data_IF_869931281353
#
_entry.id   IF_869931281353
#
_cell.length_a   1.000
_cell.length_b   1.000
_cell.length_c   1.000
_cell.angle_alpha   90.00
_cell.angle_beta   90.00
_cell.angle_gamma   90.00
#
_symmetry.space_group_name_H-M   'P 1'
#
loop_
_entity.id
_entity.type
_entity.pdbx_description
1 polymer ?
#
# COMPACT_ATOMS: atom_id res chain seq x y z
N UNK A 1 20.64 -22.53 -28.50
CA UNK A 1 19.19 -22.26 -28.31
C UNK A 1 18.42 -22.01 -27.35
N UNK A 2 18.16 -21.59 -26.08
CA UNK A 2 17.97 -22.00 -25.13
C UNK A 2 16.33 -21.95 -24.96
N UNK A 3 15.81 -23.27 -25.05
CA UNK A 3 14.44 -23.50 -24.41
C UNK A 3 13.67 -22.68 -23.67
N UNK A 4 13.10 -21.70 -24.03
CA UNK A 4 12.56 -20.51 -22.84
C UNK A 4 11.38 -21.53 -22.62
N UNK A 5 11.30 -22.52 -21.25
CA UNK A 5 10.64 -23.34 -20.89
C UNK A 5 8.66 -22.64 -20.64
N UNK A 6 8.29 -23.59 -21.77
CA UNK A 6 6.96 -23.83 -21.73
C UNK A 6 6.08 -23.01 -20.22
N UNK A 7 7.11 -24.20 -19.14
CA UNK A 7 6.47 -23.93 -17.77
C UNK A 7 6.91 -22.56 -17.44
N UNK A 8 8.21 -21.30 -18.03
CA UNK A 8 7.61 -20.53 -17.24
C UNK A 8 6.61 -19.24 -18.09
N UNK A 9 6.25 -20.21 -19.43
CA UNK A 9 5.16 -19.43 -20.13
C UNK A 9 3.35 -19.50 -19.25
N UNK A 10 3.23 -20.41 -18.87
CA UNK A 10 2.35 -20.99 -18.56
C UNK A 10 2.39 -20.27 -16.97
N UNK A 11 3.53 -20.19 -16.00
CA UNK A 11 3.61 -19.58 -14.93
C UNK A 11 3.07 -17.94 -14.70
N UNK A 12 3.50 -17.38 -15.79
CA UNK A 12 3.20 -15.54 -16.44
C UNK A 12 2.09 -15.92 -16.29
N UNK A 13 1.40 -16.70 -17.46
CA UNK A 13 -0.20 -16.61 -17.92
C UNK A 13 -0.81 -16.95 -16.94
N UNK A 14 -0.73 -18.07 -15.54
CA UNK A 14 -1.67 -18.10 -14.88
C UNK A 14 -1.49 -16.69 -13.64
N UNK A 15 -0.12 -16.27 -13.26
CA UNK A 15 -0.34 -15.18 -12.85
C UNK A 15 -1.08 -13.55 -13.47
N UNK A 16 -1.13 -13.33 -14.82
CA UNK A 16 -1.99 -12.69 -15.41
C UNK A 16 -3.44 -12.90 -15.17
N UNK A 17 -3.72 -14.17 -14.83
CA UNK A 17 -4.76 -14.25 -14.93
C UNK A 17 -5.14 -14.62 -13.56
N UNK A 18 -4.80 -14.42 -12.28
CA UNK A 18 -4.85 -14.34 -10.34
C UNK A 18 -5.47 -13.24 -10.35
N UNK A 19 -6.72 -13.09 -9.53
CA UNK A 19 -7.02 -12.43 -8.98
C UNK A 19 -6.04 -11.22 -7.94
N UNK A 20 -5.72 -10.04 -7.96
CA UNK A 20 -4.97 -9.48 -7.63
C UNK A 20 -5.55 -8.64 -6.16
N UNK A 21 -5.60 -9.02 -5.04
CA UNK A 21 -5.85 -9.00 -3.62
C UNK A 21 -5.46 -7.46 -3.22
N UNK A 22 -5.77 -6.60 -2.72
CA UNK A 22 -4.92 -4.99 -2.09
C UNK A 22 -5.10 -5.59 -0.58
N UNK A 23 -4.22 -5.63 0.20
CA UNK A 23 -4.39 -5.58 1.43
C UNK A 23 -3.84 -4.31 2.20
N UNK A 24 -4.10 -3.60 3.39
CA UNK A 24 -4.10 -2.13 3.90
C UNK A 24 -3.68 -2.63 5.40
N UNK A 25 -2.27 -1.79 5.62
CA UNK A 25 -1.89 -1.88 6.98
C UNK A 25 -1.77 -0.34 7.43
N UNK A 26 -2.86 -0.13 8.71
CA UNK A 26 -3.01 1.83 9.02
C UNK A 26 -1.76 1.47 10.54
N UNK A 27 -0.60 1.93 10.33
CA UNK A 27 0.51 1.75 11.63
C UNK A 27 0.59 2.83 12.25
N UNK A 28 -0.19 3.28 13.63
CA UNK A 28 -0.20 4.33 14.54
C UNK A 28 0.34 4.41 15.62
N UNK A 29 1.25 3.07 15.73
CA UNK A 29 1.96 2.70 16.68
C UNK A 29 3.01 4.09 17.16
N UNK A 30 3.49 4.76 16.24
CA UNK A 30 4.44 5.78 16.30
C UNK A 30 3.73 6.89 17.00
N UNK A 31 2.62 7.07 16.71
CA UNK A 31 2.13 8.10 17.29
C UNK A 31 0.81 7.93 18.65
N UNK A 32 1.09 6.81 19.22
CA UNK A 32 0.45 5.81 20.50
C UNK A 32 -0.83 5.56 20.29
N UNK A 33 -0.91 4.97 19.01
CA UNK A 33 -1.97 4.13 18.42
C UNK A 33 -2.04 2.51 17.99
N UNK A 34 -3.01 1.64 17.91
CA UNK A 34 -2.46 0.53 17.49
C UNK A 34 -2.29 0.88 15.85
N UNK A 35 -2.27 -1.27 15.26
CA UNK A 35 -2.15 -1.42 14.32
C UNK A 35 -3.01 -1.88 13.47
N UNK A 36 -4.08 -1.66 12.42
CA UNK A 36 -5.14 -1.84 11.84
C UNK A 36 -4.88 -2.74 10.32
N UNK A 37 -5.98 -3.41 10.30
CA UNK A 37 -5.26 -4.55 8.91
C UNK A 37 -6.70 -4.53 7.95
N UNK A 38 -6.87 -4.06 6.95
CA UNK A 38 -8.19 -3.96 6.37
C UNK A 38 -7.87 -4.70 4.89
N UNK A 39 -8.98 -5.31 4.61
CA UNK A 39 -9.36 -5.59 3.28
C UNK A 39 -10.51 -5.23 2.62
N UNK A 40 -10.82 -5.12 0.88
CA UNK A 40 -12.06 -4.84 0.53
C UNK A 40 -12.59 -5.87 0.29
N UNK A 41 -12.32 -7.16 0.69
CA UNK A 41 -12.66 -8.50 -0.21
C UNK A 41 -12.46 -9.26 1.10
N UNK A 42 -13.20 -10.35 0.92
CA UNK A 42 -13.51 -11.86 1.86
C UNK A 42 -12.92 -12.48 1.15
N UNK A 43 -12.45 -13.84 1.74
CA UNK A 43 -11.69 -14.84 1.12
C UNK A 43 -12.77 -15.50 0.90
N UNK A 44 -12.14 -16.79 0.21
CA UNK A 44 -13.23 -17.96 -0.48
C UNK A 44 -14.36 -18.94 0.49
N UNK A 45 -14.28 -18.22 2.01
CA UNK A 45 -15.28 -18.54 2.73
C UNK A 45 -15.95 -17.54 3.69
N UNK A 46 -16.23 -16.28 3.14
CA UNK A 46 -16.72 -15.42 3.51
C UNK A 46 -16.27 -15.02 4.66
N UNK A 47 -14.49 -15.10 5.12
CA UNK A 47 -14.40 -14.51 6.47
C UNK A 47 -13.29 -13.29 5.89
N UNK A 48 -12.52 -13.02 7.12
CA UNK A 48 -11.48 -12.17 6.99
C UNK A 48 -10.18 -12.41 6.12
N UNK A 49 -9.82 -12.21 4.94
CA UNK A 49 -7.96 -12.40 4.20
C UNK A 49 -7.18 -12.75 5.26
N UNK A 50 -6.31 -13.49 5.15
CA UNK A 50 -5.02 -13.76 5.83
C UNK A 50 -3.99 -14.04 4.76
N UNK A 51 -2.86 -13.13 5.58
CA UNK A 51 -1.84 -12.62 4.49
C UNK A 51 -1.13 -12.86 5.90
N UNK A 52 0.39 -13.92 5.59
CA UNK A 52 1.51 -13.99 6.37
C UNK A 52 1.04 -14.38 7.77
N UNK A 53 -0.12 -15.14 8.40
CA UNK A 53 -0.69 -15.95 9.59
C UNK A 53 -1.00 -14.29 9.52
N UNK A 54 -1.65 -13.49 9.03
CA UNK A 54 -2.10 -12.18 9.38
C UNK A 54 -3.56 -11.77 8.65
N UNK A 55 -4.59 -11.40 10.18
CA UNK A 55 -6.05 -11.26 9.16
C UNK A 55 -6.14 -10.18 8.91
N UNK A 56 -6.82 -9.81 7.75
CA UNK A 56 -7.25 -8.62 7.37
C UNK A 56 -8.58 -8.57 6.96
N UNK A 57 -9.36 -7.74 8.23
CA UNK A 57 -10.65 -7.61 8.12
C UNK A 57 -11.32 -6.92 6.99
N UNK A 58 -12.33 -8.09 6.49
CA UNK A 58 -12.86 -6.91 5.40
C UNK A 58 -13.79 -5.53 5.61
N UNK A 59 -12.99 -4.27 5.03
CA UNK A 59 -13.58 -3.34 6.04
C UNK A 59 -13.83 -2.51 4.71
N UNK A 60 -14.79 -1.38 4.45
CA UNK A 60 -14.53 -0.57 3.28
C UNK A 60 -13.92 0.75 2.95
N UNK A 61 -12.81 0.58 2.38
CA UNK A 61 -11.25 0.83 2.46
C UNK A 61 -11.09 1.21 0.53
N UNK A 62 -10.69 2.64 0.01
CA UNK A 62 -9.98 2.53 -1.43
C UNK A 62 -8.80 3.25 -1.29
N UNK A 63 -7.61 3.06 -1.88
CA UNK A 63 -6.97 3.94 -2.08
C UNK A 63 -7.14 4.60 -4.03
N UNK A 64 -7.02 5.60 -4.01
CA UNK A 64 -6.54 6.38 -4.77
C UNK A 64 -5.33 6.92 -5.49
N UNK A 65 -4.52 6.95 -6.28
CA UNK A 65 -3.49 7.95 -6.59
C UNK A 65 -2.09 7.54 -6.34
N UNK A 66 -2.17 6.19 -5.84
CA UNK A 66 -1.36 5.12 -5.04
C UNK A 66 -0.25 5.00 -6.86
N UNK A 67 0.00 5.43 -7.34
CA UNK A 67 0.72 5.21 -9.16
C UNK A 67 2.06 5.40 -9.08
N UNK A 68 2.78 4.95 -9.36
CA UNK A 68 4.05 5.94 -9.12
C UNK A 68 3.99 6.73 -11.13
N UNK A 69 3.78 7.72 -11.18
CA UNK A 69 4.03 8.23 -12.60
C UNK A 69 5.22 9.00 -12.20
N UNK A 70 6.05 8.50 -13.18
CA UNK A 70 7.58 9.08 -13.48
C UNK A 70 7.45 10.36 -13.98
N UNK A 71 6.72 11.11 -14.78
CA UNK A 71 6.42 12.01 -15.20
C UNK A 71 5.36 13.37 -14.17
N UNK A 72 6.24 14.07 -14.10
CA UNK A 72 5.33 15.40 -13.60
C UNK A 72 4.35 15.47 -12.85
N UNK A 73 3.82 15.19 -11.96
CA UNK A 73 3.54 15.65 -10.36
C UNK A 73 3.44 14.86 -9.30
N UNK A 74 4.12 14.91 -8.31
CA UNK A 74 3.58 14.24 -7.35
C UNK A 74 2.27 13.82 -6.91
N UNK A 75 1.99 12.84 -7.53
CA UNK A 75 0.67 12.10 -7.08
C UNK A 75 0.75 12.20 -5.65
N UNK A 76 -0.60 12.77 -4.82
CA UNK A 76 -1.19 12.73 -3.82
C UNK A 76 -1.97 11.61 -3.16
N UNK A 77 -1.47 10.61 -2.97
CA UNK A 77 -2.57 9.67 -3.20
C UNK A 77 -2.85 9.86 -1.36
N UNK A 78 -4.48 9.00 -1.75
CA UNK A 78 -5.57 9.11 -0.93
C UNK A 78 -5.82 7.81 -0.23
N UNK A 79 -6.14 7.88 0.58
CA UNK A 79 -6.62 6.64 1.44
C UNK A 79 -7.93 6.85 1.91
N UNK A 80 -9.30 6.54 1.31
CA UNK A 80 -10.49 6.62 2.23
C UNK A 80 -11.08 5.47 2.98
N UNK A 81 -11.00 5.80 4.22
CA UNK A 81 -11.57 4.27 4.81
C UNK A 81 -13.02 5.51 5.23
N UNK A 82 -13.67 3.74 5.68
CA UNK A 82 -15.10 4.13 6.23
C UNK A 82 -15.28 4.33 7.78
N UNK A 83 -16.24 5.48 8.09
CA UNK A 83 -15.78 5.86 9.17
C UNK A 83 -17.29 5.48 9.70
N UNK A 84 -17.44 3.89 9.75
CA UNK A 84 -18.59 2.96 10.53
C UNK A 84 -18.26 3.57 12.08
N UNK A 85 -19.79 4.37 12.19
CA UNK A 85 -19.61 3.98 13.86
C UNK A 85 -18.19 5.50 14.53
N UNK A 86 -17.53 5.93 13.75
CA UNK A 86 -17.22 7.21 14.25
C UNK A 86 -15.97 6.64 14.73
N UNK A 87 -15.44 5.28 14.61
CA UNK A 87 -14.10 4.85 14.94
C UNK A 87 -12.73 5.71 14.39
N UNK A 88 -12.87 6.29 13.22
CA UNK A 88 -12.06 6.78 12.72
C UNK A 88 -12.13 8.37 13.52
N UNK A 89 -12.68 8.93 13.30
CA UNK A 89 -13.16 10.21 14.16
C UNK A 89 -12.18 10.59 15.49
N UNK A 90 -12.91 9.49 16.41
CA UNK A 90 -12.49 9.40 18.33
C UNK A 90 -10.82 9.43 17.84
N UNK A 91 -9.93 8.26 16.73
CA UNK A 91 -8.40 8.51 16.95
C UNK A 91 -8.29 9.70 16.21
N UNK A 92 -9.02 10.54 15.75
CA UNK A 92 -8.17 11.78 14.79
C UNK A 92 -8.15 12.58 15.76
N UNK A 93 -8.97 12.73 16.68
CA UNK A 93 -9.83 13.67 17.65
C UNK A 93 -8.36 12.90 18.77
N UNK A 94 -7.86 12.01 19.08
CA UNK A 94 -6.69 11.96 20.45
C UNK A 94 -5.31 11.98 19.81
N UNK A 95 -5.50 11.35 18.30
CA UNK A 95 -3.74 11.10 17.72
C UNK A 95 -3.58 12.22 16.61
N UNK A 96 -3.74 13.69 16.98
CA UNK A 96 -3.39 14.81 16.16
C UNK A 96 -3.47 14.53 14.84
N UNK A 97 -4.79 14.33 14.47
CA UNK A 97 -5.20 13.87 12.99
C UNK A 97 -4.56 12.74 12.46
N UNK A 98 -3.89 11.65 13.26
CA UNK A 98 -3.42 10.38 12.66
C UNK A 98 -1.97 11.01 11.92
N UNK A 99 -1.52 11.97 12.01
CA UNK A 99 -0.60 12.85 11.28
C UNK A 99 0.76 12.11 11.74
N UNK A 100 1.71 11.58 10.81
CA UNK A 100 2.73 10.38 11.43
C UNK A 100 2.39 8.73 11.96
N UNK A 101 1.23 8.40 11.70
CA UNK A 101 0.83 7.40 11.16
C UNK A 101 1.81 6.70 9.93
N UNK A 102 1.96 5.38 9.63
CA UNK A 102 2.32 4.80 8.05
C UNK A 102 0.71 4.00 7.41
N UNK A 103 0.89 4.50 6.36
CA UNK A 103 -0.11 3.36 5.70
C UNK A 103 0.88 2.33 4.66
N UNK A 104 0.34 1.04 4.61
CA UNK A 104 1.20 -0.20 3.86
C UNK A 104 0.26 -0.21 3.30
N UNK A 105 0.52 -0.94 1.99
CA UNK A 105 -0.39 -1.50 0.78
C UNK A 105 0.32 -1.91 0.43
N UNK A 106 0.15 -3.52 0.44
CA UNK A 106 0.45 -4.81 0.01
C UNK A 106 -0.95 -5.58 -1.03
N UNK A 107 0.24 -5.79 -2.20
CA UNK A 107 -0.81 -6.21 -3.54
C UNK A 107 -0.12 -7.52 -3.61
N UNK A 108 -1.43 -8.34 -3.36
CA UNK A 108 -0.94 -10.09 -3.36
C UNK A 108 -1.69 -10.24 -4.38
N UNK A 109 -1.62 -12.36 -5.48
CA UNK A 109 -1.97 -12.64 -6.18
C UNK A 109 -2.91 -13.57 -5.40
N UNK A 110 -4.06 -13.74 -5.20
CA UNK A 110 -5.12 -14.44 -4.41
C UNK A 110 -4.37 -16.18 -4.79
N UNK A 111 -4.12 -17.04 -5.70
CA UNK A 111 -3.59 -17.56 -5.24
C UNK A 111 -1.88 -18.03 -4.48
N UNK A 112 -1.51 -16.81 -3.94
CA UNK A 112 -0.24 -17.35 -3.20
C UNK A 112 -0.84 -16.85 -1.77
N UNK A 113 -1.71 -16.49 -1.54
CA UNK A 113 -2.58 -16.52 -0.06
C UNK A 113 -2.20 -17.74 0.76
N UNK A 114 -2.17 -17.59 2.22
CA UNK A 114 -2.23 -18.23 3.12
C UNK A 114 -3.04 -19.66 3.12
N UNK A 115 -3.06 -20.88 3.14
CA UNK A 115 -3.94 -22.09 2.64
C UNK A 115 -5.12 -21.53 3.57
N UNK A 116 -5.68 -20.81 4.96
CA UNK A 116 -6.45 -20.96 5.32
C UNK A 116 -7.51 -19.99 4.90
N UNK A 117 -7.20 -19.21 3.60
CA UNK A 117 -8.16 -18.72 2.88
C UNK A 117 -9.09 -19.51 2.01
N UNK A 118 -8.69 -20.83 1.68
CA UNK A 118 -9.53 -21.52 0.59
C UNK A 118 -10.19 -22.75 1.24
N UNK A 119 -11.17 -23.26 0.99
CA UNK A 119 -12.12 -24.36 1.72
C UNK A 119 -11.38 -25.70 1.49
N UNK A 120 -10.44 -25.86 0.52
CA UNK A 120 -9.81 -27.21 0.30
C UNK A 120 -7.75 -26.80 0.73
N UNK A 121 -7.44 -25.71 1.58
CA UNK A 121 -6.46 -25.17 1.56
C UNK A 121 -5.74 -24.79 0.18
N UNK A 122 -4.48 -24.46 -0.44
CA UNK A 122 -3.78 -23.64 -0.80
C UNK A 122 -2.23 -24.39 -0.93
N UNK A 123 -2.07 -24.96 -1.54
CA UNK A 123 -0.84 -25.79 -2.07
C UNK A 123 0.46 -24.56 -2.82
N UNK A 124 -0.09 -23.74 -3.34
CA UNK A 124 0.84 -22.69 -3.90
C UNK A 124 1.03 -21.24 -3.26
N UNK A 125 0.63 -21.85 -1.91
CA UNK A 125 0.80 -20.32 -1.14
C UNK A 125 2.17 -19.39 -1.02
N UNK A 126 2.43 -18.37 -1.06
CA UNK A 126 4.02 -18.45 -1.56
C UNK A 126 3.72 -16.57 -0.71
N UNK A 127 4.53 -16.57 0.62
CA UNK A 127 4.68 -15.41 1.91
C UNK A 127 5.55 -14.71 1.35
N UNK A 128 6.46 -14.55 0.13
CA UNK A 128 6.84 -13.91 -0.50
C UNK A 128 6.85 -13.20 -1.95
N UNK A 129 5.63 -13.20 -2.04
CA UNK A 129 5.05 -12.96 -3.04
C UNK A 129 4.11 -11.71 -3.24
N UNK A 130 4.87 -10.49 -3.01
CA UNK A 130 3.84 -9.23 -2.41
C UNK A 130 4.52 -8.14 -3.30
N UNK A 131 4.04 -7.14 -3.54
CA UNK A 131 4.18 -5.88 -3.50
C UNK A 131 4.05 -4.96 -2.60
N UNK A 132 4.91 -4.07 -1.98
CA UNK A 132 4.23 -3.39 -0.74
C UNK A 132 4.57 -2.19 -1.21
N UNK A 133 4.33 -0.83 -0.86
CA UNK A 133 4.52 0.20 -0.57
C UNK A 133 3.88 0.91 0.35
N UNK A 134 5.06 1.61 1.46
CA UNK A 134 4.63 2.94 2.52
C UNK A 134 4.23 3.90 2.03
N UNK A 135 3.62 4.59 2.63
CA UNK A 135 3.02 6.08 3.10
C UNK A 135 3.07 7.07 4.49
N UNK A 136 3.35 7.30 4.81
CA UNK A 136 3.55 8.91 5.68
C UNK A 136 1.57 9.25 5.71
N UNK A 137 1.04 9.10 6.81
CA UNK A 137 -0.04 10.33 6.89
C UNK A 137 0.24 11.26 7.14
N UNK A 138 -0.15 12.20 6.41
CA UNK A 138 -0.06 13.69 6.78
C UNK A 138 -0.84 14.50 7.07
N UNK A 139 -2.47 14.24 6.94
CA UNK A 139 -3.48 14.70 6.79
C UNK A 139 -4.39 13.52 7.35
N UNK A 140 -5.63 13.26 8.30
CA UNK A 140 -7.24 12.63 8.07
C UNK A 140 -8.00 14.08 7.75
N UNK A 141 -8.75 13.71 7.18
CA UNK A 141 -10.35 15.10 7.32
C UNK A 141 -11.28 13.91 7.11
N UNK A 142 -12.29 14.45 7.96
CA UNK A 142 -13.83 13.77 7.80
C UNK A 142 -14.43 14.37 6.40
N UNK A 143 -15.22 13.66 5.86
CA UNK A 143 -16.19 13.99 4.96
C UNK A 143 -17.65 13.97 5.43
N UNK A 144 -18.65 14.51 4.18
CA UNK A 144 -19.98 14.45 4.55
C UNK A 144 -20.47 13.27 4.95
N UNK A 145 -20.25 12.38 3.79
CA UNK A 145 -20.34 10.60 3.58
C UNK A 145 -20.18 9.79 5.04
N UNK A 146 -19.46 10.54 6.23
CA UNK A 146 -19.00 9.68 7.26
C UNK A 146 -17.98 8.33 7.01
N UNK A 147 -16.74 8.80 5.81
CA UNK A 147 -15.47 8.49 5.75
C UNK A 147 -14.20 9.43 6.23
N UNK A 148 -13.44 8.84 6.55
CA UNK A 148 -12.14 9.81 6.55
C UNK A 148 -11.78 9.51 5.42
N UNK A 149 -10.64 10.59 4.79
CA UNK A 149 -9.52 10.61 3.88
C UNK A 149 -8.45 10.96 4.53
N UNK A 150 -7.57 10.41 4.37
CA UNK A 150 -5.86 10.61 4.60
C UNK A 150 -5.51 10.78 3.82
N UNK A 151 -4.61 11.69 3.39
CA UNK A 151 -3.92 12.17 2.52
C UNK A 151 -2.14 11.87 3.12
N UNK A 152 -1.48 11.21 2.06
CA UNK A 152 -0.54 10.70 2.71
C UNK A 152 0.73 10.52 1.10
N UNK A 153 1.99 10.46 1.89
CA UNK A 153 3.00 11.09 1.33
C UNK A 153 4.08 10.12 1.02
N UNK A 154 4.82 9.44 -0.41
CA UNK A 154 5.87 8.57 -0.02
C UNK A 154 6.72 8.96 1.44
N UNK A 155 7.53 7.83 1.78
CA UNK A 155 8.36 7.64 2.84
C UNK A 155 9.78 7.00 1.88
N UNK A 156 10.80 7.71 1.87
CA UNK A 156 12.26 6.69 1.44
C UNK A 156 12.23 5.58 2.33
N UNK A 157 12.90 5.09 2.14
CA UNK A 157 13.40 3.57 2.88
C UNK A 157 13.75 3.52 4.15
N UNK A 158 14.03 5.05 4.49
CA UNK A 158 14.07 5.38 6.01
C UNK A 158 13.19 6.11 6.69
N UNK A 159 11.97 6.07 6.21
CA UNK A 159 11.15 6.82 7.21
C UNK A 159 10.76 7.82 6.80
N UNK A 160 11.20 8.59 6.87
CA UNK A 160 11.27 10.30 6.54
C UNK A 160 10.63 11.16 5.11
N UNK A 161 10.04 11.69 4.86
CA UNK A 161 8.94 12.15 3.59
C UNK A 161 9.93 12.62 2.32
N UNK A 162 9.65 11.77 1.12
CA UNK A 162 10.37 12.23 0.39
C UNK A 162 9.77 13.54 -0.33
N UNK A 163 10.86 14.87 0.71
CA UNK A 163 10.17 15.98 -0.43
C UNK A 163 10.82 15.93 -1.57
N UNK A 164 9.65 16.15 -2.35
CA UNK A 164 9.48 16.65 -4.05
C UNK A 164 10.17 17.60 -4.08
N UNK A 165 11.96 17.52 -3.90
CA UNK A 165 12.91 18.77 -3.93
C UNK A 165 12.70 18.70 -5.49
N UNK A 166 12.11 20.35 -6.51
CA UNK A 166 12.25 20.76 -7.81
C UNK A 166 13.21 19.98 -8.28
N UNK A 167 13.40 18.71 -9.16
CA UNK A 167 14.44 18.75 -10.24
C UNK A 167 14.80 19.76 -11.09
N UNK A 168 15.24 21.02 -10.52
CA UNK A 168 16.12 21.80 -11.72
C UNK A 168 16.92 21.42 -12.82
N UNK A 169 16.53 20.92 -13.96
CA UNK A 169 17.02 20.28 -15.03
C UNK A 169 18.14 21.28 -15.86
N UNK A 170 19.16 21.55 -15.31
CA UNK A 170 20.06 23.03 -16.30
C UNK A 170 20.75 23.75 -15.23
N UNK A 171 21.95 23.02 -15.22
CA UNK A 171 23.47 23.98 -15.39
C UNK A 171 24.46 23.41 -15.74
N UNK A 172 24.77 23.27 -17.30
CA UNK A 172 26.53 23.32 -17.50
C UNK A 172 27.61 23.07 -17.01
N UNK A 173 27.94 21.94 -17.63
CA UNK A 173 29.26 21.79 -16.56
C UNK A 173 30.23 22.80 -17.69
N UNK A 174 30.56 23.38 -17.44
CA UNK A 174 31.88 24.75 -17.30
C UNK A 174 33.35 24.18 -16.45
N UNK A 175 33.89 23.27 -17.09
CA UNK A 175 35.44 23.10 -16.71
C UNK A 175 35.95 24.27 -17.45
N UNK A 176 36.08 25.04 -16.18
CA UNK A 176 37.08 26.03 -15.96
C UNK A 176 39.06 25.30 -16.16
N UNK A 177 39.39 25.22 -16.62
CA UNK A 177 41.15 24.62 -17.19
C UNK A 177 41.62 26.31 -17.27
N UNK A 178 42.15 26.86 -16.46
CA UNK A 178 42.90 27.58 -16.26
C UNK A 178 43.82 27.46 -15.13
N UNK A 179 44.86 27.16 -15.53
CA UNK A 179 46.20 27.27 -14.97
C UNK A 179 46.70 27.54 -13.40
N UNK A 180 47.44 26.47 -12.74
CA UNK A 180 48.84 26.96 -12.77
C UNK A 180 49.82 25.52 -12.42
#
# INVERSE_FOLDING_TARGET
MQDIRQETLNECTRAEQSASVVLWEIDLTEVGGDRYFFCNEQNEKGESVTWQSRQYQAYPIQGSGFEMNGKGSAARPTLTVSNLHGMVTGMAEDLQSLVGGTVVRRKVYARFLDAVNFVNGNSDADPEQEVISRWRIEQCSETECGQCLLCVVHTDGNGRRCFSGTYHAGQHLHLDLSRR
#
